data_IF_702217617498
#
_entry.id   IF_702217617498
#
_cell.length_a   1.000
_cell.length_b   1.000
_cell.length_c   1.000
_cell.angle_alpha   90.00
_cell.angle_beta   90.00
_cell.angle_gamma   90.00
#
_symmetry.space_group_name_H-M   'P 1'
#
loop_
_entity.id
_entity.type
_entity.pdbx_description
1 polymer ?
#
# COMPACT_ATOMS: atom_id res chain seq x y z
N UNK A 1 5.66 12.31 -19.49
CA UNK A 1 5.97 11.58 -19.35
C UNK A 1 5.46 10.47 -18.21
N UNK A 2 4.30 10.09 -18.62
CA UNK A 2 3.58 9.25 -17.96
C UNK A 2 4.20 8.14 -17.24
N UNK A 3 3.93 7.81 -15.74
CA UNK A 3 5.04 7.11 -15.02
C UNK A 3 5.05 6.03 -15.52
N UNK A 4 6.35 5.20 -15.56
CA UNK A 4 6.23 3.98 -15.92
C UNK A 4 5.95 2.36 -15.23
N UNK A 5 5.69 2.85 -13.89
CA UNK A 5 4.96 1.74 -13.01
C UNK A 5 3.90 2.75 -11.69
N UNK A 6 2.90 1.50 -11.25
CA UNK A 6 2.13 2.51 -10.61
C UNK A 6 2.81 3.40 -9.37
N UNK A 7 4.26 2.61 -8.78
CA UNK A 7 5.02 3.11 -7.47
C UNK A 7 5.65 4.48 -8.12
N UNK A 8 6.25 4.83 -9.48
CA UNK A 8 6.87 5.30 -9.98
C UNK A 8 5.30 6.33 -9.60
N UNK A 9 4.57 6.46 -10.09
CA UNK A 9 3.34 7.42 -9.97
C UNK A 9 3.33 7.86 -8.84
N UNK A 10 2.68 7.38 -7.50
CA UNK A 10 2.46 7.28 -6.09
C UNK A 10 4.12 8.33 -5.76
N UNK A 11 5.40 7.89 -5.77
CA UNK A 11 6.32 8.72 -5.28
C UNK A 11 6.21 9.98 -5.90
N UNK A 12 6.18 10.17 -7.41
CA UNK A 12 6.09 11.57 -7.98
C UNK A 12 4.62 12.06 -7.02
N UNK A 13 3.57 11.64 -7.27
CA UNK A 13 2.60 12.37 -6.30
C UNK A 13 3.55 12.91 -4.76
N UNK A 14 4.33 12.02 -4.03
CA UNK A 14 4.32 12.26 -2.72
C UNK A 14 5.70 13.14 -3.27
N UNK A 15 6.54 13.73 -4.05
CA UNK A 15 7.40 14.64 -4.33
C UNK A 15 6.55 16.23 -4.63
N UNK A 16 5.37 16.03 -5.32
CA UNK A 16 4.32 17.34 -5.66
C UNK A 16 3.85 17.75 -4.19
N UNK A 17 3.67 16.99 -3.52
CA UNK A 17 2.94 17.17 -2.31
C UNK A 17 3.78 18.20 -1.82
N UNK A 18 5.55 17.33 -1.06
CA UNK A 18 6.37 17.68 -0.33
C UNK A 18 6.53 19.30 -1.17
N UNK A 19 6.50 19.50 -2.38
CA UNK A 19 6.89 20.48 -2.99
C UNK A 19 5.48 21.86 -3.16
N UNK A 20 4.35 20.93 -1.71
CA UNK A 20 3.44 22.09 -2.35
C UNK A 20 2.39 22.36 -3.83
N UNK A 21 2.85 21.86 -4.29
CA UNK A 21 2.33 21.55 -6.04
C UNK A 21 0.86 20.79 -6.01
N UNK A 22 1.00 20.18 -4.91
CA UNK A 22 -0.95 18.63 -4.88
C UNK A 22 -1.07 19.48 -3.63
N UNK A 23 -2.53 19.69 -3.53
CA UNK A 23 -3.44 20.04 -2.45
C UNK A 23 -4.45 19.12 -2.12
N UNK A 24 -4.79 18.50 -1.15
CA UNK A 24 -5.82 17.70 -0.96
C UNK A 24 -6.58 18.51 0.28
N UNK A 25 -7.75 18.51 0.53
CA UNK A 25 -8.37 18.57 1.79
C UNK A 25 -7.85 17.50 3.00
N UNK A 26 -7.60 18.08 4.41
CA UNK A 26 -7.44 16.96 5.29
C UNK A 26 -8.41 16.19 5.87
N UNK A 27 -9.19 16.76 5.81
CA UNK A 27 -10.41 15.39 5.92
C UNK A 27 -10.58 13.93 4.63
N UNK A 28 -10.66 14.68 3.28
CA UNK A 28 -10.97 13.61 2.37
C UNK A 28 -8.80 12.79 2.44
N UNK A 29 -8.39 13.82 2.94
CA UNK A 29 -6.75 12.85 3.09
C UNK A 29 -7.05 11.75 4.40
N UNK A 30 -7.63 12.07 5.33
CA UNK A 30 -7.52 10.92 6.50
C UNK A 30 -8.79 9.58 6.12
N UNK A 31 -9.46 9.89 5.54
CA UNK A 31 -10.17 9.18 4.46
C UNK A 31 -9.81 8.00 3.77
N UNK A 32 -9.01 8.89 3.26
CA UNK A 32 -8.07 8.08 2.04
C UNK A 32 -7.19 7.42 2.31
N UNK A 33 -6.08 7.96 3.76
CA UNK A 33 -5.47 6.62 4.39
C UNK A 33 -6.53 5.91 5.12
N UNK A 34 -7.27 6.01 5.79
CA UNK A 34 -8.01 4.67 6.84
C UNK A 34 -8.16 4.08 5.85
N UNK A 35 -9.12 4.15 4.68
CA UNK A 35 -9.16 3.22 3.66
C UNK A 35 -8.08 2.37 2.93
N UNK A 36 -7.08 3.15 2.70
CA UNK A 36 -5.87 2.29 2.92
C UNK A 36 -5.26 1.24 3.32
N UNK A 37 -5.08 1.46 4.75
CA UNK A 37 -5.14 0.88 6.14
C UNK A 37 -5.96 -0.56 6.15
N UNK A 38 -6.80 -0.16 5.48
CA UNK A 38 -8.69 -1.45 5.26
C UNK A 38 -7.96 -2.42 4.45
N UNK A 39 -7.52 -1.49 3.42
CA UNK A 39 -7.26 -2.75 1.94
C UNK A 39 -5.69 -3.01 2.27
N UNK A 40 -5.00 -2.62 2.75
CA UNK A 40 -3.19 -3.54 3.13
C UNK A 40 -3.85 -4.49 4.12
N UNK A 41 -5.14 -5.00 5.29
CA UNK A 41 -5.44 -5.42 5.92
C UNK A 41 -5.83 -6.59 4.74
N UNK A 42 -6.53 -6.46 3.73
CA UNK A 42 -7.23 -7.36 3.46
C UNK A 42 -6.48 -7.96 2.86
N UNK A 43 -5.50 -7.15 1.92
CA UNK A 43 -4.15 -7.72 0.99
C UNK A 43 -3.41 -8.45 1.97
N UNK A 44 -2.70 -8.20 3.33
CA UNK A 44 -2.46 -8.86 4.22
C UNK A 44 -2.96 -10.34 4.50
N UNK A 45 -4.11 -10.28 4.74
CA UNK A 45 -4.60 -12.11 5.10
C UNK A 45 -5.07 -12.68 3.47
N UNK A 46 -5.12 -11.99 2.61
CA UNK A 46 -5.02 -12.82 1.46
C UNK A 46 -3.43 -13.15 0.87
N UNK A 47 -2.57 -12.43 1.15
CA UNK A 47 -1.48 -12.77 0.90
C UNK A 47 -1.01 -13.65 1.74
N UNK A 48 -1.38 -13.94 2.93
CA UNK A 48 -1.23 -15.07 4.09
C UNK A 48 -2.03 -16.37 3.29
N UNK A 49 -2.94 -16.49 3.38
CA UNK A 49 -4.21 -17.12 2.43
C UNK A 49 -3.36 -17.74 0.92
N UNK A 50 -2.97 -17.23 0.03
CA UNK A 50 -1.72 -17.72 -0.86
C UNK A 50 -1.29 -18.45 -0.82
N UNK A 51 -0.25 -17.94 0.81
CA UNK A 51 0.80 -18.53 1.28
C UNK A 51 0.56 -20.40 1.13
N UNK A 52 -0.58 -20.70 2.28
CA UNK A 52 -1.43 -21.68 2.35
C UNK A 52 -1.79 -22.69 0.80
N UNK A 53 -1.51 -22.22 0.13
CA UNK A 53 -2.03 -22.53 -1.30
C UNK A 53 -0.78 -22.90 -1.90
N UNK A 54 0.66 -22.83 -1.64
CA UNK A 54 2.20 -23.58 -1.96
C UNK A 54 2.10 -24.75 -1.38
N UNK A 55 1.63 -25.27 -0.84
CA UNK A 55 1.73 -27.27 -0.91
C UNK A 55 0.77 -27.74 -1.80
N UNK A 56 0.16 -27.80 -2.29
CA UNK A 56 -1.03 -28.46 -3.29
C UNK A 56 -0.80 -30.08 -3.57
N UNK A 57 -1.39 -30.79 -2.55
CA UNK A 57 -1.21 -32.29 -2.35
C UNK A 57 -2.56 -33.40 -3.21
N UNK A 58 -2.31 -34.36 -3.35
CA UNK A 58 -3.75 -35.03 -3.21
C UNK A 58 -3.88 -35.48 -4.90
N UNK A 59 -2.92 -35.10 -5.72
CA UNK A 59 -3.21 -34.98 -6.88
C UNK A 59 -3.04 -36.55 -7.68
N UNK A 60 -3.08 -37.67 -6.59
CA UNK A 60 -2.52 -39.00 -7.12
C UNK A 60 -0.82 -39.09 -7.45
N UNK A 61 -0.34 -40.04 -7.90
CA UNK A 61 0.85 -41.16 -7.47
C UNK A 61 1.30 -40.89 -8.58
N UNK A 62 0.83 -41.05 -9.92
CA UNK A 62 1.25 -40.79 -11.60
C UNK A 62 1.99 -39.44 -11.85
N UNK A 63 3.52 -39.15 -12.60
CA UNK A 63 3.93 -38.15 -12.55
C UNK A 63 2.98 -37.01 -12.97
N UNK A 64 2.05 -37.52 -14.03
CA UNK A 64 1.09 -35.81 -14.32
C UNK A 64 0.57 -35.62 -12.79
N UNK A 65 0.16 -36.54 -12.08
CA UNK A 65 -0.36 -35.94 -10.46
C UNK A 65 0.51 -35.04 -9.99
N UNK A 66 1.82 -35.90 -9.70
CA UNK A 66 3.20 -34.51 -9.34
C UNK A 66 3.04 -33.89 -10.26
N UNK A 67 3.57 -34.17 -11.27
CA UNK A 67 3.15 -32.11 -12.01
C UNK A 67 2.51 -31.45 -12.03
N UNK A 68 0.98 -31.83 -11.74
CA UNK A 68 -0.23 -30.63 -11.47
C UNK A 68 0.18 -30.08 -10.03
N UNK A 69 0.22 -31.08 -9.22
CA UNK A 69 0.55 -30.34 -7.74
C UNK A 69 1.59 -29.43 -7.62
N UNK A 70 2.74 -29.99 -8.09
CA UNK A 70 3.93 -28.72 -8.32
C UNK A 70 3.31 -27.31 -8.86
N UNK A 71 2.29 -27.67 -10.20
CA UNK A 71 1.85 -26.42 -11.31
C UNK A 71 1.42 -25.33 -10.55
N UNK A 72 0.25 -26.02 -9.57
CA UNK A 72 -0.97 -25.09 -8.82
C UNK A 72 -0.28 -24.71 -7.34
N UNK A 73 0.85 -25.19 -6.85
CA UNK A 73 1.45 -25.32 -5.73
C UNK A 73 2.79 -23.52 -6.73
N UNK A 74 3.04 -23.53 -7.31
CA UNK A 74 3.75 -22.63 -7.98
C UNK A 74 3.15 -21.72 -8.29
N UNK A 75 2.24 -21.64 -8.89
CA UNK A 75 1.01 -20.41 -9.47
C UNK A 75 0.79 -19.72 -7.95
N UNK A 76 0.86 -20.18 -6.82
CA UNK A 76 0.59 -19.71 -5.64
C UNK A 76 2.01 -18.94 -4.46
N UNK A 77 3.37 -20.01 -4.93
CA UNK A 77 3.94 -19.55 -4.18
C UNK A 77 5.73 -19.73 -5.06
N UNK A 78 6.18 -18.76 -5.45
CA UNK A 78 7.95 -19.18 -5.80
C UNK A 78 7.61 -19.55 -7.68
N UNK A 79 6.23 -20.06 -7.99
CA UNK A 79 6.70 -19.77 -9.20
C UNK A 79 6.99 -18.51 -9.69
N UNK A 80 6.96 -18.07 -11.37
CA UNK A 80 6.85 -16.87 -12.35
C UNK A 80 5.31 -16.34 -12.32
N UNK A 81 5.42 -14.68 -11.60
CA UNK A 81 4.29 -14.67 -11.60
C UNK A 81 3.04 -15.10 -10.68
N UNK A 82 3.67 -15.59 -9.48
CA UNK A 82 3.12 -16.38 -8.80
C UNK A 82 2.12 -14.87 -7.59
N UNK A 83 0.80 -15.85 -7.07
CA UNK A 83 0.27 -14.57 -6.08
C UNK A 83 0.48 -14.13 -5.12
N UNK A 84 1.29 -14.58 -4.71
CA UNK A 84 2.17 -14.18 -3.44
C UNK A 84 3.06 -12.64 -3.67
N UNK A 85 3.65 -13.03 -4.86
CA UNK A 85 4.22 -12.30 -5.11
C UNK A 85 3.94 -10.71 -5.64
N UNK A 86 2.48 -11.13 -6.41
CA UNK A 86 1.42 -10.42 -7.14
C UNK A 86 0.81 -9.56 -5.94
N UNK A 87 0.63 -10.04 -5.14
CA UNK A 87 0.00 -9.55 -3.84
C UNK A 87 0.49 -8.42 -3.27
N UNK A 88 2.23 -8.65 -3.19
CA UNK A 88 2.84 -7.83 -2.37
C UNK A 88 3.52 -7.22 -3.45
N UNK A 89 3.27 -6.79 -4.68
CA UNK A 89 3.49 -5.71 -5.42
C UNK A 89 2.28 -4.89 -5.34
N UNK A 90 0.84 -5.27 -5.16
CA UNK A 90 -0.44 -4.03 -4.84
C UNK A 90 0.02 -3.97 -3.31
N UNK A 91 0.41 -4.50 -2.13
CA UNK A 91 0.38 -4.18 -0.89
C UNK A 91 2.02 -2.88 -1.19
N UNK A 92 2.75 -2.94 -1.56
CA UNK A 92 3.82 -1.66 -2.04
C UNK A 92 2.93 -0.63 -2.82
N UNK A 93 1.99 -1.19 -3.46
CA UNK A 93 1.59 0.40 -4.63
C UNK A 93 0.51 0.54 -3.23
N UNK A 94 0.22 0.42 -2.62
CA UNK A 94 -0.44 1.35 -1.61
C UNK A 94 -0.12 1.71 -0.42
N UNK A 95 0.92 0.63 -0.13
CA UNK A 95 1.65 1.71 0.96
C UNK A 95 2.28 3.19 0.65
N UNK A 96 3.03 3.09 -0.83
CA UNK A 96 3.41 4.35 -1.24
C UNK A 96 2.16 5.57 -1.50
N UNK A 97 0.68 4.85 -1.61
CA UNK A 97 -0.36 5.71 -1.90
C UNK A 97 -0.71 6.22 -0.82
N UNK A 98 -0.46 5.03 0.51
CA UNK A 98 -0.72 5.77 1.97
C UNK A 98 0.18 7.10 2.64
N UNK A 99 1.36 6.68 2.28
CA UNK A 99 2.35 8.11 2.16
C UNK A 99 1.66 8.87 2.08
N UNK A 100 1.63 9.08 0.48
CA UNK A 100 1.63 10.16 0.16
C UNK A 100 0.24 10.65 1.01
N UNK A 101 -0.94 10.38 1.19
CA UNK A 101 -2.35 10.82 1.84
C UNK A 101 -1.78 11.44 3.42
N UNK A 102 -0.76 10.96 3.97
CA UNK A 102 -0.26 10.77 5.37
C UNK A 102 0.03 12.54 5.05
N UNK A 103 1.08 12.62 4.46
CA UNK A 103 1.70 14.28 4.05
C UNK A 103 0.40 15.55 4.34
N UNK A 104 -0.73 15.66 4.10
CA UNK A 104 -1.72 16.42 3.92
C UNK A 104 -2.19 15.94 5.16
N UNK A 105 -2.26 15.94 6.15
CA UNK A 105 -2.45 15.86 7.30
C UNK A 105 -1.27 16.22 8.34
N UNK A 106 -0.33 15.26 8.28
CA UNK A 106 1.04 15.37 9.36
C UNK A 106 1.24 17.11 9.13
N UNK A 107 1.36 17.62 8.01
CA UNK A 107 1.64 18.94 7.97
C UNK A 107 0.72 19.80 8.33
N UNK A 108 -0.55 19.85 8.66
CA UNK A 108 -2.11 20.42 8.90
C UNK A 108 -1.83 20.88 10.68
N UNK A 109 -1.49 19.78 11.29
CA UNK A 109 -0.87 19.44 12.62
C UNK A 109 0.03 19.87 13.43
N UNK A 110 1.09 19.80 12.30
CA UNK A 110 2.49 20.99 12.85
C UNK A 110 2.37 22.10 12.16
N UNK A 111 1.71 22.99 11.69
CA UNK A 111 1.10 24.32 11.53
C UNK A 111 0.46 24.61 12.46
N UNK A 112 -1.23 23.69 12.67
CA UNK A 112 -1.58 24.51 13.77
C UNK A 112 -1.11 24.50 15.33
N UNK A 113 -0.12 23.28 15.36
CA UNK A 113 0.36 23.17 16.75
C UNK A 113 1.36 24.95 16.86
N UNK A 114 2.20 25.06 15.76
CA UNK A 114 3.10 25.93 15.68
C UNK A 114 2.19 27.25 15.62
N UNK A 115 0.96 27.69 15.32
CA UNK A 115 -0.17 28.72 14.93
C UNK A 115 0.08 28.81 16.41
N UNK A 116 -0.82 27.69 17.38
CA UNK A 116 -1.34 28.11 18.33
C UNK A 116 -0.01 28.56 19.68
N UNK A 117 1.07 27.70 19.15
CA UNK A 117 1.88 28.28 20.02
C UNK A 117 2.54 29.69 20.27
N UNK A 118 2.47 30.33 18.54
CA UNK A 118 2.72 31.69 18.68
C UNK A 118 1.64 32.79 19.05
N UNK A 119 0.45 31.91 18.47
CA UNK A 119 -0.77 32.89 19.14
C UNK A 119 -0.40 33.25 20.41
N UNK A 120 -0.83 32.10 21.27
CA UNK A 120 -0.69 31.97 23.10
C UNK A 120 0.27 32.89 23.19
N UNK A 121 1.49 33.41 23.21
CA UNK A 121 2.34 33.68 23.28
C UNK A 121 2.47 35.42 22.81
N UNK A 122 1.63 35.56 21.83
CA UNK A 122 1.75 37.24 21.55
C UNK A 122 0.38 37.32 21.37
N UNK A 123 -0.96 36.48 22.41
CA UNK A 123 -2.81 37.38 22.20
C UNK A 123 -2.46 38.46 23.32
N UNK A 124 -3.35 39.24 22.81
CA UNK A 124 -4.04 39.84 23.76
C UNK A 124 -4.22 39.88 25.60
N UNK A 125 -3.29 40.47 26.35
CA UNK A 125 -3.60 40.30 27.87
C UNK A 125 -5.14 40.50 28.45
#
# INVERSE_FOLDING_TARGET
MAPNSPIEYWNGLATAADDGHLLLDPAAARHCDAACTEYLATLKSNQESARMLGDVRGMGTFESGIALARKFSQKAVGGPNNLVDVIQSHIDVVTAMQAVFRKFFDATEDVDQQNAISIGRNGPR
#
